data_IF_536021790909
#
_entry.id   IF_536021790909
#
_cell.length_a   1.000
_cell.length_b   1.000
_cell.length_c   1.000
_cell.angle_alpha   90.00
_cell.angle_beta   90.00
_cell.angle_gamma   90.00
#
_symmetry.space_group_name_H-M   'P 1'
#
loop_
_entity.id
_entity.type
_entity.pdbx_description
1 polymer ?
#
# COMPACT_ATOMS: atom_id res chain seq x y z
N UNK A 1 -22.61 0.43 -38.83
CA UNK A 1 -21.88 -0.68 -38.95
C UNK A 1 -20.96 -0.95 -38.56
N UNK A 2 -19.71 -0.10 -38.84
CA UNK A 2 -18.12 -0.23 -38.50
C UNK A 2 -18.01 0.41 -37.20
N UNK A 3 -18.58 0.81 -36.93
CA UNK A 3 -18.37 1.36 -35.17
C UNK A 3 -19.03 0.18 -34.14
N UNK A 4 -20.10 -0.44 -34.36
CA UNK A 4 -20.74 -1.08 -33.85
C UNK A 4 -19.82 -2.40 -34.17
N UNK A 5 -19.51 -3.14 -34.67
CA UNK A 5 -18.58 -4.30 -34.91
C UNK A 5 -17.34 -3.75 -34.36
N UNK A 6 -16.85 -2.69 -34.45
CA UNK A 6 -15.41 -2.69 -33.73
C UNK A 6 -15.81 -2.99 -32.22
N UNK A 7 -16.78 -2.35 -31.33
CA UNK A 7 -17.16 -2.20 -30.07
C UNK A 7 -17.58 -3.82 -29.71
N UNK A 8 -18.09 -4.52 -30.69
CA UNK A 8 -18.73 -6.18 -30.74
C UNK A 8 -17.04 -6.91 -30.32
N UNK A 9 -16.23 -6.59 -31.15
CA UNK A 9 -15.10 -7.36 -31.50
C UNK A 9 -14.14 -7.19 -29.94
N UNK A 10 -13.77 -6.03 -29.48
CA UNK A 10 -13.47 -5.19 -28.28
C UNK A 10 -13.80 -6.30 -27.07
N UNK A 11 -15.06 -6.40 -26.91
CA UNK A 11 -15.86 -6.93 -26.12
C UNK A 11 -16.20 -8.19 -25.18
N UNK A 12 -15.71 -9.00 -27.01
CA UNK A 12 -16.04 -10.68 -26.59
C UNK A 12 -14.70 -11.21 -26.67
N UNK A 13 -13.58 -11.08 -25.74
CA UNK A 13 -12.60 -11.06 -25.62
C UNK A 13 -12.55 -13.08 -24.98
N UNK A 14 -12.16 -13.78 -25.59
CA UNK A 14 -11.52 -15.03 -25.09
C UNK A 14 -12.20 -15.32 -23.54
N UNK A 15 -12.68 -16.69 -23.68
CA UNK A 15 -12.64 -17.44 -22.69
C UNK A 15 -12.33 -16.71 -21.61
N UNK A 16 -13.35 -16.44 -20.53
CA UNK A 16 -13.14 -16.33 -19.27
C UNK A 16 -13.44 -17.47 -18.04
N UNK A 17 -12.55 -18.50 -17.59
CA UNK A 17 -12.74 -19.26 -16.63
C UNK A 17 -13.82 -18.68 -15.57
N UNK A 18 -14.55 -19.64 -15.27
CA UNK A 18 -15.80 -19.54 -14.11
C UNK A 18 -15.42 -19.13 -12.92
N UNK A 19 -15.13 -17.95 -12.47
CA UNK A 19 -14.19 -17.93 -11.16
C UNK A 19 -15.57 -17.72 -10.35
N UNK A 20 -16.00 -18.49 -9.35
CA UNK A 20 -16.63 -18.39 -8.38
C UNK A 20 -16.66 -16.77 -7.47
N UNK A 21 -17.87 -15.98 -7.25
CA UNK A 21 -17.68 -14.94 -6.77
C UNK A 21 -17.42 -15.11 -5.38
N UNK A 22 -16.11 -14.23 -5.11
CA UNK A 22 -15.47 -14.28 -3.86
C UNK A 22 -16.30 -13.26 -2.68
N UNK A 23 -16.77 -13.45 -1.67
CA UNK A 23 -17.75 -12.46 -0.39
C UNK A 23 -17.41 -11.26 -0.86
N UNK A 24 -16.36 -10.77 -0.78
CA UNK A 24 -15.84 -9.59 -0.91
C UNK A 24 -16.44 -8.64 -1.93
N UNK A 25 -16.65 -9.74 -3.53
CA UNK A 25 -17.08 -9.01 -4.19
C UNK A 25 -18.41 -8.75 -3.92
N UNK A 26 -19.34 -9.79 -3.33
CA UNK A 26 -21.01 -9.52 -2.95
C UNK A 26 -21.14 -8.49 -1.88
N UNK A 27 -19.99 -7.88 -1.14
CA UNK A 27 -20.58 -7.10 -0.46
C UNK A 27 -19.53 -5.64 -1.01
N UNK A 28 -18.86 -5.42 -1.87
CA UNK A 28 -18.84 -4.46 -2.72
C UNK A 28 -19.64 -3.78 -3.94
N UNK A 29 -21.01 -5.18 -3.96
CA UNK A 29 -21.89 -5.28 -4.83
C UNK A 29 -23.63 -4.32 -3.80
N UNK A 30 -23.48 -4.89 -2.88
CA UNK A 30 -24.32 -4.44 -1.65
C UNK A 30 -24.52 -2.70 -1.00
N UNK A 31 -23.23 -2.73 -0.88
CA UNK A 31 -23.10 -1.30 -0.87
C UNK A 31 -23.32 0.01 -1.40
N UNK A 32 -23.39 -0.43 -3.34
CA UNK A 32 -24.14 1.09 -4.14
C UNK A 32 -25.47 1.03 -4.31
N UNK A 33 -26.33 0.10 -4.14
CA UNK A 33 -27.62 0.36 -4.57
C UNK A 33 -28.24 1.09 -3.11
N UNK A 34 -27.91 1.73 -2.13
CA UNK A 34 -28.49 2.53 -1.00
C UNK A 34 -28.42 4.03 -1.14
N UNK A 35 -28.47 4.64 -2.74
CA UNK A 35 -27.47 5.73 -2.79
C UNK A 35 -28.27 7.35 -3.02
N UNK A 36 -29.08 7.58 -2.57
CA UNK A 36 -29.90 8.76 -2.98
C UNK A 36 -29.96 9.45 -1.63
N UNK A 37 -30.39 8.89 -0.34
CA UNK A 37 -30.20 9.89 0.90
C UNK A 37 -29.28 10.14 1.54
N UNK A 38 -28.45 8.66 1.08
CA UNK A 38 -27.35 8.51 1.80
C UNK A 38 -25.84 9.44 1.77
N UNK A 39 -25.92 9.89 -0.41
CA UNK A 39 -24.64 10.98 -0.55
C UNK A 39 -24.86 12.38 0.47
N UNK A 40 -25.92 12.54 0.86
CA UNK A 40 -25.89 13.96 1.46
C UNK A 40 -25.12 13.54 3.14
N UNK A 41 -25.93 12.93 3.76
CA UNK A 41 -25.12 12.22 5.28
C UNK A 41 -23.58 11.87 4.04
N UNK A 42 -23.30 11.05 3.48
CA UNK A 42 -21.42 10.51 3.59
C UNK A 42 -20.85 11.54 3.30
N UNK A 43 -21.62 12.75 2.75
CA UNK A 43 -20.37 14.00 2.32
C UNK A 43 -20.10 14.83 3.01
N UNK A 44 -20.82 15.15 4.89
CA UNK A 44 -20.28 15.34 5.68
C UNK A 44 -19.45 14.79 6.82
N UNK A 45 -19.61 13.25 6.59
CA UNK A 45 -18.80 12.44 7.40
C UNK A 45 -17.76 11.92 6.64
N UNK A 46 -17.31 12.41 5.56
CA UNK A 46 -15.89 12.44 4.46
C UNK A 46 -15.41 13.59 5.32
N UNK A 47 -15.91 14.62 4.94
CA UNK A 47 -15.08 15.93 5.16
C UNK A 47 -15.15 15.42 6.92
N UNK A 48 -16.06 15.31 7.56
CA UNK A 48 -15.16 15.25 8.81
C UNK A 48 -14.08 14.50 9.53
N UNK A 49 -14.01 12.92 8.67
CA UNK A 49 -12.94 12.19 8.67
C UNK A 49 -12.18 12.43 8.36
N UNK A 50 -11.99 13.47 6.89
CA UNK A 50 -10.76 14.01 6.63
C UNK A 50 -10.07 15.01 7.29
N UNK A 51 -10.88 15.95 8.12
CA UNK A 51 -10.61 16.97 8.48
C UNK A 51 -10.25 16.08 10.10
N UNK A 52 -10.40 15.50 11.04
CA UNK A 52 -9.90 14.68 11.72
C UNK A 52 -8.56 14.10 11.41
N UNK A 53 -8.62 12.85 9.94
CA UNK A 53 -6.73 12.87 9.84
C UNK A 53 -5.75 13.76 9.36
N UNK A 54 -6.50 15.11 8.93
CA UNK A 54 -5.19 16.05 9.02
C UNK A 54 -4.66 16.64 10.25
N UNK A 55 -5.79 16.60 11.25
CA UNK A 55 -5.32 17.38 12.72
C UNK A 55 -4.55 15.89 12.99
N UNK A 56 -4.62 14.69 12.93
CA UNK A 56 -3.84 13.72 13.44
C UNK A 56 -2.92 13.90 13.00
N UNK A 57 -2.56 14.13 11.34
CA UNK A 57 -0.87 13.90 11.01
C UNK A 57 -0.34 14.90 11.68
N UNK A 58 -0.79 16.40 11.43
CA UNK A 58 -0.15 17.48 12.06
C UNK A 58 0.44 17.17 13.52
N UNK A 59 -0.29 16.44 14.39
CA UNK A 59 0.18 15.80 15.76
C UNK A 59 1.04 15.11 15.48
N UNK A 60 1.22 14.21 14.86
CA UNK A 60 1.72 13.43 14.88
C UNK A 60 3.33 13.90 14.42
N UNK A 61 3.38 14.93 13.12
CA UNK A 61 4.30 15.93 13.04
C UNK A 61 5.19 16.65 13.89
N UNK A 62 4.31 17.24 14.59
CA UNK A 62 4.67 17.96 16.20
C UNK A 62 5.35 17.19 17.13
N UNK A 63 4.44 16.11 17.67
CA UNK A 63 5.44 15.14 18.19
C UNK A 63 6.59 14.51 18.17
N UNK A 64 6.99 14.32 16.58
CA UNK A 64 8.50 14.07 16.12
C UNK A 64 9.35 15.31 16.48
N UNK A 65 8.76 16.40 15.42
CA UNK A 65 9.36 17.10 16.00
C UNK A 65 9.97 17.86 17.18
N UNK A 66 8.77 17.59 18.20
CA UNK A 66 9.03 17.58 19.45
C UNK A 66 9.99 16.76 20.61
N UNK A 67 10.05 16.11 19.79
CA UNK A 67 11.65 14.82 20.43
C UNK A 67 12.40 15.18 19.88
N UNK A 68 12.47 15.18 18.57
CA UNK A 68 14.30 15.96 18.23
C UNK A 68 14.52 17.59 18.97
N UNK A 69 13.56 17.69 19.28
CA UNK A 69 13.96 19.39 19.39
C UNK A 69 14.05 18.78 21.43
N UNK A 70 13.83 18.35 22.18
CA UNK A 70 14.15 17.81 23.46
C UNK A 70 15.49 17.15 23.41
N UNK A 71 15.65 16.35 22.28
CA UNK A 71 16.80 15.77 22.81
C UNK A 71 18.57 16.80 22.92
N UNK A 72 18.02 17.95 22.02
CA UNK A 72 19.23 18.94 21.75
C UNK A 72 19.05 19.77 22.99
N UNK A 73 17.64 20.22 23.74
CA UNK A 73 17.80 21.01 24.78
C UNK A 73 17.62 20.09 26.06
N UNK A 74 18.84 20.15 26.98
CA UNK A 74 18.73 20.04 28.36
C UNK A 74 17.40 20.38 29.12
N UNK A 75 16.67 21.14 28.89
CA UNK A 75 15.70 21.51 29.75
C UNK A 75 14.45 20.42 29.57
N UNK A 76 14.82 19.50 30.69
CA UNK A 76 14.22 18.51 31.18
C UNK A 76 12.71 19.13 31.52
N UNK A 77 11.78 17.82 30.45
CA UNK A 77 10.23 17.33 30.94
C UNK A 77 9.62 18.98 31.29
N UNK A 78 10.03 20.12 30.56
CA UNK A 78 8.94 21.16 30.85
C UNK A 78 7.32 21.51 30.59
N UNK A 79 6.63 21.91 31.54
CA UNK A 79 5.22 21.63 31.35
C UNK A 79 4.51 21.72 30.57
N UNK A 80 5.10 22.64 28.89
CA UNK A 80 4.70 22.68 27.86
C UNK A 80 4.89 21.28 27.11
N UNK A 81 5.65 20.75 27.33
CA UNK A 81 6.40 19.03 26.85
C UNK A 81 4.78 18.21 27.05
N UNK A 82 4.51 18.67 28.31
CA UNK A 82 3.67 17.03 28.73
C UNK A 82 2.47 17.57 28.34
N UNK A 83 2.12 19.04 28.38
CA UNK A 83 1.22 19.53 27.66
C UNK A 83 0.77 19.00 26.17
N UNK A 84 2.22 19.16 25.57
CA UNK A 84 1.71 18.60 23.93
C UNK A 84 1.60 17.49 23.97
N UNK A 85 2.30 16.30 24.57
CA UNK A 85 2.06 15.35 24.54
C UNK A 85 0.71 14.73 24.81
N UNK A 86 0.20 15.14 25.99
CA UNK A 86 -1.42 15.07 25.95
C UNK A 86 -2.18 15.26 25.23
N UNK A 87 -2.05 16.75 24.33
CA UNK A 87 -3.00 17.07 23.24
C UNK A 87 -2.62 15.90 21.94
N UNK A 88 -1.60 15.95 21.73
CA UNK A 88 -1.17 14.85 20.72
C UNK A 88 -2.14 13.44 20.94
N UNK A 89 -1.89 12.85 21.93
CA UNK A 89 -3.00 11.91 22.62
C UNK A 89 -4.39 11.94 22.73
N UNK A 90 -5.06 13.33 23.11
CA UNK A 90 -5.93 13.41 22.96
C UNK A 90 -7.09 13.79 21.25
N UNK A 91 -6.22 14.39 20.81
CA UNK A 91 -6.42 14.18 18.88
C UNK A 91 -6.00 12.93 18.64
N UNK A 92 -5.42 11.84 19.10
CA UNK A 92 -5.60 10.76 18.46
C UNK A 92 -6.83 9.93 18.97
N UNK A 93 -7.29 10.23 20.50
CA UNK A 93 -8.42 9.44 20.76
C UNK A 93 -9.79 10.05 20.12
N UNK A 94 -9.77 11.42 19.87
CA UNK A 94 -10.74 12.15 19.05
C UNK A 94 -10.74 11.34 17.53
N UNK A 95 -9.38 11.04 17.03
CA UNK A 95 -9.55 10.43 15.56
C UNK A 95 -10.23 9.02 15.28
N UNK A 96 -10.02 7.91 16.82
CA UNK A 96 -10.42 6.90 17.20
C UNK A 96 -11.64 7.07 16.81
N UNK A 97 -11.75 7.70 17.77
CA UNK A 97 -13.70 8.07 18.84
C UNK A 97 -14.74 8.65 17.22
N UNK A 98 -14.13 9.73 16.44
CA UNK A 98 -15.35 9.57 15.22
C UNK A 98 -14.96 9.01 14.06
N UNK A 99 -13.75 8.08 13.83
CA UNK A 99 -13.87 6.78 12.56
C UNK A 99 -15.04 6.18 13.31
N UNK A 100 -14.90 5.59 14.33
CA UNK A 100 -15.93 4.66 15.22
C UNK A 100 -16.91 5.01 15.18
N UNK A 101 -17.76 6.30 15.21
CA UNK A 101 -19.10 6.63 15.41
C UNK A 101 -19.45 6.90 13.96
N UNK A 102 -18.81 6.92 12.63
CA UNK A 102 -18.96 7.51 11.50
C UNK A 102 -19.36 6.57 10.64
N UNK A 103 -18.23 5.20 11.01
CA UNK A 103 -18.14 3.93 10.02
C UNK A 103 -18.90 2.54 10.93
N UNK A 104 -19.11 3.48 12.26
CA UNK A 104 -19.83 1.80 13.41
C UNK A 104 -18.86 1.12 13.63
N UNK A 105 -19.22 0.62 15.32
CA UNK A 105 -17.87 -0.34 15.51
C UNK A 105 -17.76 -1.62 15.01
N UNK A 106 -18.51 -2.41 14.39
CA UNK A 106 -18.21 -3.60 13.59
C UNK A 106 -17.71 -3.02 12.39
N UNK A 107 -17.98 -2.61 11.53
CA UNK A 107 -17.40 -2.23 10.46
C UNK A 107 -16.12 -1.69 10.42
N UNK A 108 -15.70 -0.90 11.36
CA UNK A 108 -14.44 -0.23 11.86
C UNK A 108 -13.58 -1.73 12.61
N UNK A 109 -13.77 -2.45 13.43
CA UNK A 109 -13.16 -3.33 13.52
C UNK A 109 -12.93 -4.60 12.82
N UNK A 110 -14.50 -5.34 12.10
CA UNK A 110 -14.24 -6.22 11.38
C UNK A 110 -14.43 -5.87 9.63
N UNK A 111 -13.87 -4.84 9.03
CA UNK A 111 -14.06 -4.32 7.78
C UNK A 111 -12.60 -4.30 7.09
N UNK A 112 -12.41 -4.59 5.69
CA UNK A 112 -11.38 -4.45 5.04
C UNK A 112 -10.41 -3.62 5.54
N UNK A 113 -10.46 -2.70 5.94
CA UNK A 113 -9.54 -1.95 6.74
C UNK A 113 -9.06 -2.07 8.28
N UNK A 114 -9.60 -3.27 8.59
CA UNK A 114 -9.69 -3.71 10.24
C UNK A 114 -7.77 -3.93 10.96
N UNK A 115 -6.76 -4.10 9.90
CA UNK A 115 -5.70 -4.22 10.41
C UNK A 115 -5.28 -2.66 10.91
N UNK A 116 -5.45 -2.28 9.95
CA UNK A 116 -4.92 -0.63 10.53
C UNK A 116 -5.63 0.02 11.33
N UNK A 117 -6.95 0.09 11.04
CA UNK A 117 -7.62 0.72 12.29
C UNK A 117 -6.98 -0.23 14.05
N UNK A 118 -6.56 -1.75 13.91
CA UNK A 118 -6.63 -1.99 15.25
C UNK A 118 -5.27 -1.97 15.45
N UNK A 119 -4.21 -1.76 14.41
CA UNK A 119 -2.87 -0.58 14.21
C UNK A 119 -3.15 0.87 15.19
N UNK A 120 -4.14 1.46 14.41
CA UNK A 120 -4.16 2.37 14.74
C UNK A 120 -4.35 2.98 16.57
N UNK A 121 -4.94 1.83 16.67
CA UNK A 121 -5.89 1.96 18.15
C UNK A 121 -4.49 1.52 19.14
N UNK A 122 -3.51 0.50 18.80
CA UNK A 122 -2.63 -0.03 19.16
C UNK A 122 -1.89 1.36 19.41
N UNK A 123 -1.32 2.03 18.36
CA UNK A 123 -0.21 2.77 18.94
C UNK A 123 -1.00 4.58 19.67
N UNK A 124 -2.04 4.74 19.51
CA UNK A 124 -3.22 5.48 20.16
C UNK A 124 -3.22 5.57 21.97
N UNK A 125 -3.43 3.97 21.98
CA UNK A 125 -3.37 3.25 23.38
C UNK A 125 -2.00 3.19 24.00
N UNK A 126 -0.65 3.24 23.11
CA UNK A 126 0.40 3.41 23.42
C UNK A 126 0.68 4.87 24.37
N UNK A 127 0.14 5.62 23.20
CA UNK A 127 0.02 7.27 23.34
C UNK A 127 -0.46 7.76 24.89
N UNK A 128 -1.74 7.23 24.79
CA UNK A 128 -2.39 7.75 26.35
C UNK A 128 -1.41 6.65 27.81
N UNK A 129 -1.06 5.89 27.25
CA UNK A 129 -0.22 4.63 28.12
C UNK A 129 0.96 5.63 28.78
N UNK A 130 2.11 6.24 27.98
CA UNK A 130 2.88 6.95 28.38
C UNK A 130 2.41 8.51 28.72
N UNK A 131 1.10 9.29 28.14
CA UNK A 131 0.96 10.18 28.60
C UNK A 131 0.83 10.45 29.90
N UNK A 132 -0.11 9.17 30.41
CA UNK A 132 -0.18 8.82 31.79
C UNK A 132 0.73 8.68 32.92
N UNK A 133 1.87 8.03 32.36
CA UNK A 133 3.44 7.24 32.68
C UNK A 133 3.96 8.63 33.01
N UNK A 134 4.18 9.50 31.91
CA UNK A 134 5.04 11.05 32.00
C UNK A 134 4.34 12.12 33.08
N UNK A 135 2.62 11.91 33.15
CA UNK A 135 1.75 12.72 34.05
C UNK A 135 2.10 12.16 35.66
N UNK A 136 1.72 11.14 35.99
CA UNK A 136 1.92 10.25 36.90
C UNK A 136 3.43 9.99 37.90
N UNK A 137 4.22 10.25 37.13
CA UNK A 137 5.37 10.06 37.56
C UNK A 137 6.57 10.73 37.59
N UNK A 138 6.07 12.10 37.07
CA UNK A 138 6.70 13.55 37.08
C UNK A 138 7.45 14.26 38.40
N UNK A 139 6.65 14.07 39.04
CA UNK A 139 6.91 14.43 40.40
C UNK A 139 7.68 13.86 41.38
N UNK A 140 7.53 11.99 41.18
CA UNK A 140 8.60 11.40 41.93
C UNK A 140 9.55 10.82 41.33
N UNK A 141 9.76 10.31 40.20
CA UNK A 141 11.12 10.01 39.18
C UNK A 141 12.37 10.64 39.29
N UNK A 142 12.67 12.24 39.40
CA UNK A 142 13.76 12.39 39.33
C UNK A 142 14.88 11.96 40.23
N UNK A 143 13.82 11.12 41.32
CA UNK A 143 14.96 10.76 42.66
C UNK A 143 15.47 9.46 41.69
N UNK A 144 14.84 8.78 41.21
CA UNK A 144 14.89 6.95 40.91
C UNK A 144 16.04 6.71 40.04
N UNK A 145 17.01 6.95 40.53
CA UNK A 145 18.01 6.95 38.57
C UNK A 145 18.70 5.60 38.78
N UNK A 146 17.91 4.72 39.10
CA UNK A 146 18.59 3.03 38.64
C UNK A 146 18.00 1.97 38.60
N UNK A 147 16.49 2.01 38.48
CA UNK A 147 15.87 0.82 38.05
C UNK A 147 15.15 0.44 36.88
N UNK A 148 15.12 -0.26 37.38
CA UNK A 148 14.18 -1.11 35.70
C UNK A 148 13.09 -0.43 34.97
N UNK A 149 12.73 0.79 35.97
CA UNK A 149 11.35 1.59 35.44
C UNK A 149 12.25 2.39 34.46
N UNK A 150 13.74 2.89 34.54
CA UNK A 150 14.25 4.33 34.03
C UNK A 150 14.30 3.27 32.42
N UNK A 151 14.88 1.90 32.61
CA UNK A 151 14.68 1.16 31.16
C UNK A 151 13.42 1.31 30.08
N UNK A 152 12.27 0.68 31.15
CA UNK A 152 10.91 0.97 30.63
C UNK A 152 10.61 1.87 30.04
N UNK A 153 10.64 3.48 30.81
CA UNK A 153 10.65 4.72 30.83
C UNK A 153 11.26 4.99 28.91
N UNK A 154 12.48 4.57 29.08
CA UNK A 154 13.03 4.80 27.89
C UNK A 154 12.47 3.80 26.41
N UNK A 155 12.62 2.55 26.66
CA UNK A 155 11.48 1.99 25.52
C UNK A 155 10.47 2.94 25.39
N UNK A 156 9.28 3.28 26.15
CA UNK A 156 7.83 3.75 25.47
C UNK A 156 8.90 4.90 25.27
N UNK A 157 9.39 5.66 25.75
CA UNK A 157 9.72 7.20 24.69
C UNK A 157 10.40 6.53 23.21
N UNK A 158 11.16 5.58 23.23
CA UNK A 158 10.84 5.22 21.52
C UNK A 158 10.19 4.52 20.91
N UNK A 159 9.37 3.66 21.49
CA UNK A 159 8.18 3.62 20.82
C UNK A 159 6.82 4.66 20.64
N UNK A 160 7.00 6.29 20.74
CA UNK A 160 6.78 7.25 20.40
C UNK A 160 6.93 7.15 18.94
N UNK A 161 7.92 6.81 18.57
CA UNK A 161 8.16 7.02 16.67
C UNK A 161 7.67 6.19 16.21
N UNK A 162 6.63 4.70 16.72
CA UNK A 162 6.26 3.87 16.25
C UNK A 162 4.64 4.88 15.60
N UNK A 163 4.51 5.76 16.21
CA UNK A 163 3.70 6.66 15.82
C UNK A 163 3.83 7.02 14.42
N UNK A 164 5.03 7.55 14.03
CA UNK A 164 5.36 7.60 12.31
C UNK A 164 5.12 7.10 11.25
N UNK A 165 4.71 5.32 11.63
CA UNK A 165 4.12 4.85 10.67
C UNK A 165 2.65 4.46 10.28
N UNK A 166 1.93 5.78 11.24
CA UNK A 166 0.76 6.33 10.79
C UNK A 166 0.58 6.95 9.54
N UNK A 167 1.67 8.22 9.50
CA UNK A 167 2.00 8.56 7.87
C UNK A 167 1.74 7.80 7.30
N UNK A 168 1.81 6.60 7.19
CA UNK A 168 1.82 5.96 5.52
C UNK A 168 0.46 5.44 4.92
N UNK A 169 -0.46 5.79 5.91
CA UNK A 169 -1.63 5.68 5.48
C UNK A 169 -1.96 7.19 4.88
N UNK A 170 -1.33 8.20 4.70
CA UNK A 170 -1.62 9.74 3.95
C UNK A 170 -1.58 9.00 2.48
N UNK A 171 -2.62 10.10 1.60
CA UNK A 171 -2.26 10.10 0.03
C UNK A 171 -0.91 10.35 -0.33
N UNK A 172 -0.29 11.42 0.39
CA UNK A 172 1.13 11.61 -0.23
C UNK A 172 1.76 10.26 0.37
N UNK A 173 2.10 9.35 0.92
CA UNK A 173 2.64 8.64 0.81
C UNK A 173 2.26 7.08 0.72
N UNK A 174 1.00 6.69 0.00
CA UNK A 174 0.51 5.78 -0.73
C UNK A 174 1.76 5.02 -1.72
N UNK A 175 2.15 5.79 -1.99
CA UNK A 175 3.67 5.20 -2.84
C UNK A 175 4.36 4.62 -1.70
N UNK A 176 4.99 5.31 -1.08
CA UNK A 176 5.59 4.34 0.00
C UNK A 176 5.42 3.53 1.03
N UNK A 177 3.99 3.35 1.62
CA UNK A 177 3.24 2.22 2.15
C UNK A 177 3.41 1.13 1.35
N UNK A 178 2.75 1.54 -0.27
CA UNK A 178 2.96 0.42 -1.54
C UNK A 178 4.75 -0.15 -1.66
N UNK A 179 5.68 0.50 -1.23
CA UNK A 179 6.98 0.10 -1.44
C UNK A 179 7.34 -0.54 -0.39
N UNK A 180 6.97 -0.54 1.07
CA UNK A 180 7.53 -0.76 2.44
C UNK A 180 6.67 -2.14 2.60
N UNK A 181 5.38 -2.61 1.99
CA UNK A 181 4.49 -3.32 1.83
C UNK A 181 4.95 -4.61 1.10
N UNK A 182 5.98 -4.27 0.06
CA UNK A 182 6.26 -4.89 -0.85
C UNK A 182 7.53 -5.49 -0.46
N UNK A 183 8.43 -4.47 0.29
CA UNK A 183 9.43 -5.13 1.18
C UNK A 183 9.10 -6.24 2.44
N UNK A 184 8.28 -5.82 2.88
CA UNK A 184 7.52 -6.44 4.12
C UNK A 184 7.70 -8.23 3.64
N UNK A 185 6.43 -8.04 2.39
CA UNK A 185 6.75 -9.54 1.61
C UNK A 185 7.94 -10.09 1.38
N UNK A 186 9.27 -9.35 0.78
CA UNK A 186 10.15 -9.77 0.38
C UNK A 186 11.07 -10.41 1.56
N UNK A 187 10.49 -10.08 3.01
CA UNK A 187 11.25 -10.35 4.53
C UNK A 187 11.56 -12.41 4.37
N UNK A 188 10.53 -12.88 4.01
CA UNK A 188 10.58 -14.09 4.17
C UNK A 188 11.16 -14.83 3.63
N UNK A 189 11.43 -14.60 2.38
CA UNK A 189 12.68 -15.01 1.01
C UNK A 189 14.33 -14.55 1.57
N UNK A 190 14.01 -13.33 2.25
CA UNK A 190 15.39 -12.64 2.88
C UNK A 190 15.59 -13.51 3.78
N UNK A 191 15.18 -13.82 4.64
CA UNK A 191 15.04 -14.60 5.47
C UNK A 191 15.84 -15.55 5.89
N UNK A 192 15.78 -16.49 4.69
CA UNK A 192 15.83 -17.95 4.66
C UNK A 192 17.76 -18.00 3.61
N UNK A 193 17.48 -16.75 3.27
CA UNK A 193 19.09 -16.37 2.82
C UNK A 193 20.49 -15.81 3.58
N UNK A 194 19.91 -15.34 4.10
CA UNK A 194 20.03 -14.33 5.32
C UNK A 194 21.11 -15.55 6.18
N UNK A 195 19.71 -16.28 6.74
CA UNK A 195 19.94 -17.78 7.54
C UNK A 195 21.44 -19.03 6.81
N UNK A 196 21.07 -18.85 5.38
CA UNK A 196 21.90 -19.45 5.09
C UNK A 196 23.84 -18.78 5.03
N UNK A 197 23.17 -17.50 4.84
CA UNK A 197 24.63 -16.79 4.60
C UNK A 197 25.59 -16.59 6.43
N UNK A 198 24.55 -16.94 7.31
CA UNK A 198 25.10 -16.93 8.63
C UNK A 198 25.40 -18.64 8.66
N UNK A 199 25.53 -19.60 8.13
CA UNK A 199 25.56 -20.74 8.34
C UNK A 199 27.17 -20.89 7.48
N UNK A 200 27.38 -20.35 6.33
CA UNK A 200 28.33 -20.27 5.68
C UNK A 200 29.53 -19.76 5.97
N UNK A 201 29.08 -18.53 7.03
CA UNK A 201 30.12 -17.93 7.56
C UNK A 201 30.25 -18.49 9.00
N UNK A 202 29.20 -19.19 9.68
CA UNK A 202 29.63 -19.82 10.75
C UNK A 202 30.74 -21.07 10.71
N UNK A 203 30.31 -21.92 9.22
CA UNK A 203 31.51 -22.95 9.15
C UNK A 203 32.62 -22.29 8.84
N UNK A 204 32.72 -20.93 7.95
CA UNK A 204 34.10 -20.30 7.53
C UNK A 204 34.85 -19.89 9.16
N UNK A 205 34.50 -19.79 10.03
CA UNK A 205 35.02 -19.34 11.18
C UNK A 205 35.49 -20.46 12.47
N UNK A 206 34.10 -21.80 12.30
CA UNK A 206 34.77 -22.87 12.69
C UNK A 206 36.15 -23.61 12.32
N UNK A 207 36.29 -23.43 10.82
CA UNK A 207 37.56 -23.85 9.88
C UNK A 207 38.66 -22.89 10.29
N UNK A 208 38.49 -21.48 10.42
CA UNK A 208 39.33 -20.85 10.87
C UNK A 208 39.91 -20.77 12.60
N UNK A 209 38.83 -21.14 13.24
CA UNK A 209 39.43 -21.05 14.69
C UNK A 209 39.81 -22.23 14.82
N UNK A 210 39.15 -23.56 14.55
CA UNK A 210 40.37 -25.43 14.48
C UNK A 210 41.56 -24.51 13.95
N UNK A 211 41.64 -24.24 12.82
CA UNK A 211 43.07 -23.59 12.37
C UNK A 211 44.01 -22.67 12.98
N UNK A 212 43.47 -21.57 13.84
CA UNK A 212 44.22 -21.00 14.63
C UNK A 212 44.59 -21.69 15.94
N UNK A 213 43.80 -22.60 16.57
CA UNK A 213 43.98 -23.50 17.96
C UNK A 213 44.98 -24.58 17.39
N UNK A 214 44.62 -25.32 16.33
CA UNK A 214 45.83 -26.46 16.23
C UNK A 214 47.44 -25.29 15.96
N UNK A 215 47.29 -24.66 15.72
CA UNK A 215 48.38 -23.95 15.50
C UNK A 215 49.22 -23.12 16.71
N UNK A 216 48.32 -22.39 17.61
CA UNK A 216 48.75 -21.57 19.06
C UNK A 216 49.50 -22.67 19.62
N UNK A 217 49.79 -24.10 19.56
CA UNK A 217 49.81 -24.84 20.37
C UNK A 217 49.39 -25.33 22.17
N UNK A 218 49.72 -26.74 22.21
CA UNK A 218 49.07 -26.63 23.81
C UNK A 218 49.90 -25.63 24.90
N UNK A 219 49.27 -24.83 25.74
CA UNK A 219 49.15 -23.68 26.88
C UNK A 219 51.04 -24.22 27.67
N UNK A 220 51.33 -23.44 27.56
CA UNK A 220 52.57 -23.17 28.20
C UNK A 220 52.63 -23.38 29.46
N UNK A 221 51.11 -23.81 29.85
CA UNK A 221 50.95 -24.17 31.44
C UNK A 221 51.65 -24.86 32.75
N UNK A 222 52.74 -25.84 32.00
CA UNK A 222 53.79 -26.30 32.59
C UNK A 222 54.72 -25.92 32.46
N UNK A 223 55.82 -25.32 33.75
CA UNK A 223 57.25 -25.39 33.94
C UNK A 223 57.97 -24.44 32.92
N UNK A 224 58.54 -23.29 33.25
CA UNK A 224 59.81 -23.01 34.09
C UNK A 224 59.94 -21.72 34.20
N UNK A 225 60.49 -20.96 35.01
CA UNK A 225 60.79 -19.32 35.28
C UNK A 225 62.24 -19.47 35.06
N UNK A 226 62.91 -18.94 33.51
CA UNK A 226 63.59 -18.66 33.79
C UNK A 226 64.13 -17.15 33.03
N UNK A 227 64.90 -16.36 33.97
CA UNK A 227 64.78 -14.89 33.65
C UNK A 227 66.11 -14.96 32.11
N UNK A 228 65.86 -14.71 31.33
CA UNK A 228 67.33 -14.06 30.30
C UNK A 228 66.35 -12.78 29.49
N UNK A 229 67.05 -12.02 29.67
CA UNK A 229 66.83 -10.52 29.07
C UNK A 229 67.16 -10.75 27.75
N UNK A 230 66.63 -9.73 26.39
CA UNK A 230 67.23 -9.36 25.28
C UNK A 230 66.37 -8.93 24.83
N UNK A 231 66.75 -6.84 24.21
CA UNK A 231 66.18 -6.88 23.01
C UNK A 231 64.94 -5.94 22.96
N UNK A 232 64.80 -4.37 22.64
CA UNK A 232 63.81 -3.84 22.25
C UNK A 232 64.09 -3.49 20.60
N UNK A 233 62.52 -4.25 20.33
CA UNK A 233 62.34 -4.00 18.95
C UNK A 233 60.91 -3.35 19.17
N UNK A 234 60.40 -2.22 18.36
CA UNK A 234 58.81 -2.53 18.48
C UNK A 234 58.04 -3.21 17.94
N UNK A 235 56.49 -2.69 18.58
CA UNK A 235 55.24 -3.11 17.82
C UNK A 235 54.78 -4.60 16.73
N UNK A 236 55.87 -5.55 17.44
CA UNK A 236 55.19 -6.66 17.01
C UNK A 236 53.46 -7.32 18.11
N UNK A 237 52.28 -6.81 17.23
CA UNK A 237 51.21 -7.46 17.82
C UNK A 237 51.38 -8.58 18.27
N UNK A 238 51.11 -8.99 19.48
CA UNK A 238 51.17 -10.75 19.83
C UNK A 238 50.43 -11.38 18.86
N UNK A 239 50.64 -12.38 18.22
CA UNK A 239 49.47 -12.61 17.26
C UNK A 239 48.99 -13.76 17.74
N UNK A 240 48.94 -14.00 19.15
CA UNK A 240 47.95 -14.38 20.33
C UNK A 240 47.05 -13.76 20.99
N UNK A 241 47.31 -12.36 20.99
CA UNK A 241 46.28 -10.67 21.09
C UNK A 241 45.16 -10.90 20.06
N UNK A 242 45.85 -10.91 18.78
CA UNK A 242 45.36 -10.87 17.76
C UNK A 242 44.09 -12.35 17.74
N UNK A 243 44.53 -13.30 17.73
CA UNK A 243 43.89 -14.27 18.05
C UNK A 243 42.65 -13.91 18.97
N UNK A 244 42.82 -13.86 20.47
CA UNK A 244 42.08 -13.87 21.80
C UNK A 244 41.20 -12.88 21.16
N UNK A 245 40.87 -11.64 20.75
CA UNK A 245 40.65 -10.21 20.64
C UNK A 245 39.36 -10.44 19.08
N UNK A 246 39.97 -11.18 18.21
CA UNK A 246 38.96 -11.61 17.03
C UNK A 246 38.54 -12.97 17.23
N UNK A 247 39.29 -13.67 17.26
CA UNK A 247 38.76 -15.91 17.46
C UNK A 247 39.27 -15.99 18.42
N UNK A 248 38.59 -15.29 19.75
CA UNK A 248 38.87 -15.70 21.03
C UNK A 248 37.30 -16.58 21.26
N UNK A 249 36.36 -16.45 20.84
CA UNK A 249 35.10 -17.53 21.04
C UNK A 249 34.56 -17.71 19.46
N UNK A 250 33.87 -18.58 19.14
CA UNK A 250 33.41 -19.16 17.70
C UNK A 250 32.45 -17.81 17.17
N UNK A 251 31.58 -17.08 18.71
CA UNK A 251 31.04 -16.20 17.79
C UNK A 251 31.96 -15.08 17.47
N UNK A 252 33.03 -14.64 18.19
CA UNK A 252 33.79 -13.71 17.48
C UNK A 252 34.60 -13.51 16.21
N UNK A 253 34.73 -14.95 16.66
CA UNK A 253 35.49 -15.70 15.02
C UNK A 253 34.45 -15.14 13.95
N UNK A 254 33.49 -15.68 14.17
CA UNK A 254 31.80 -15.63 12.95
C UNK A 254 31.78 -13.89 12.39
N UNK A 255 31.76 -13.15 13.95
CA UNK A 255 31.94 -12.09 13.52
C UNK A 255 32.73 -11.52 12.49
N UNK A 256 34.31 -11.84 12.88
CA UNK A 256 35.31 -11.22 11.94
C UNK A 256 34.88 -11.78 11.06
N UNK A 257 34.88 -13.09 10.77
CA UNK A 257 34.74 -13.34 9.34
C UNK A 257 33.69 -12.80 8.57
N UNK A 258 32.66 -12.35 9.39
CA UNK A 258 31.78 -11.54 8.68
C UNK A 258 31.97 -10.03 8.35
N UNK A 259 32.31 -9.77 9.04
CA UNK A 259 33.52 -7.89 8.88
C UNK A 259 34.14 -8.34 7.42
N UNK A 260 35.23 -9.31 7.76
CA UNK A 260 36.07 -9.56 6.24
C UNK A 260 35.66 -9.55 5.53
N UNK A 261 33.98 -10.23 5.14
CA UNK A 261 33.68 -10.99 3.97
C UNK A 261 33.04 -9.81 3.30
N UNK A 262 32.65 -8.48 4.29
CA UNK A 262 31.53 -7.37 3.66
C UNK A 262 33.26 -6.35 3.49
N UNK A 263 34.11 -6.44 3.41
CA UNK A 263 35.49 -5.76 3.43
C UNK A 263 36.20 -5.06 4.12
N UNK A 264 35.77 -5.13 5.34
CA UNK A 264 35.64 -5.01 6.62
C UNK A 264 36.88 -5.75 7.60
N UNK A 265 38.38 -6.06 7.07
CA UNK A 265 39.23 -6.63 7.65
C UNK A 265 40.53 -6.02 8.25
N UNK A 266 40.32 -5.07 9.57
CA UNK A 266 41.16 -4.49 9.75
C UNK A 266 40.96 -4.58 11.68
N UNK A 267 42.11 -4.73 12.21
CA UNK A 267 42.41 -4.08 13.32
C UNK A 267 42.05 -2.79 13.97
N UNK A 268 41.65 -3.00 15.42
CA UNK A 268 41.61 -1.76 16.32
C UNK A 268 42.68 -0.80 15.62
N UNK A 269 44.15 -0.81 15.12
CA UNK A 269 45.13 -0.27 15.38
C UNK A 269 45.41 0.47 13.60
N UNK A 270 44.04 -0.73 12.66
CA UNK A 270 44.10 -0.33 11.26
C UNK A 270 45.00 -1.35 10.65
N UNK A 271 45.88 -2.34 11.17
CA UNK A 271 46.51 -3.25 10.15
C UNK A 271 45.29 -3.94 9.47
N UNK A 272 45.59 -4.85 8.62
CA UNK A 272 45.28 -5.59 7.72
C UNK A 272 45.18 -7.05 8.45
N UNK A 273 44.36 -7.72 8.94
CA UNK A 273 44.09 -8.59 9.61
C UNK A 273 44.20 -10.17 8.72
N UNK A 274 43.83 -10.01 7.24
CA UNK A 274 44.48 -11.02 6.21
C UNK A 274 46.15 -10.97 5.86
N UNK A 275 46.71 -9.85 6.17
CA UNK A 275 48.03 -9.50 5.86
C UNK A 275 48.47 -10.60 6.91
N UNK A 276 48.38 -10.22 8.35
CA UNK A 276 49.05 -10.92 9.18
C UNK A 276 48.56 -12.31 9.52
N UNK A 277 47.67 -12.88 9.11
CA UNK A 277 47.20 -14.02 9.27
C UNK A 277 48.23 -15.10 8.19
N UNK A 278 47.83 -14.03 7.05
CA UNK A 278 49.18 -14.60 5.52
C UNK A 278 50.19 -14.90 6.08
N UNK A 279 51.10 -14.17 6.43
CA UNK A 279 52.35 -13.88 7.38
C UNK A 279 52.70 -15.28 8.24
N UNK A 280 51.98 -15.60 9.00
CA UNK A 280 52.15 -16.49 9.83
C UNK A 280 51.42 -18.16 9.81
N UNK A 281 50.02 -18.00 9.15
CA UNK A 281 49.64 -19.11 8.52
C UNK A 281 50.20 -19.91 7.11
N UNK A 282 50.72 -18.94 6.53
CA UNK A 282 51.34 -19.21 5.20
C UNK A 282 49.94 -19.59 3.77
N UNK A 283 50.64 -20.03 2.99
CA UNK A 283 49.25 -20.41 1.88
C UNK A 283 48.34 -21.07 2.11
N UNK A 284 48.45 -21.82 3.05
CA UNK A 284 47.03 -22.63 2.70
C UNK A 284 46.22 -21.32 3.58
N UNK A 285 46.13 -20.78 4.49
CA UNK A 285 45.36 -19.98 4.96
C UNK A 285 44.94 -18.93 3.49
N UNK A 286 45.65 -18.75 2.55
CA UNK A 286 45.43 -17.67 1.29
C UNK A 286 44.39 -18.53 0.57
N UNK A 287 44.65 -19.75 0.49
CA UNK A 287 44.10 -20.72 -0.50
C UNK A 287 42.26 -20.84 0.11
N UNK A 288 42.51 -20.96 1.30
CA UNK A 288 40.72 -21.21 1.70
C UNK A 288 40.21 -19.74 1.89
N UNK A 289 41.12 -19.05 2.30
CA UNK A 289 40.38 -17.40 2.20
C UNK A 289 40.18 -17.09 0.89
N UNK A 290 40.63 -17.12 0.05
CA UNK A 290 40.10 -16.63 -1.44
C UNK A 290 39.50 -17.44 -1.87
N UNK A 291 39.18 -18.88 -1.45
CA UNK A 291 38.19 -19.84 -1.78
C UNK A 291 36.75 -19.67 -0.97
N UNK A 292 36.43 -19.20 0.16
CA UNK A 292 35.60 -18.57 0.72
C UNK A 292 35.14 -17.01 0.64
N UNK A 293 35.97 -16.30 -0.06
CA UNK A 293 35.65 -14.77 -0.62
C UNK A 293 35.29 -14.95 -1.86
N UNK A 294 35.35 -16.38 -2.86
CA UNK A 294 34.88 -16.15 -4.22
C UNK A 294 33.30 -17.15 -3.57
N UNK A 295 33.19 -18.09 -3.27
CA UNK A 295 31.66 -18.54 -2.67
C UNK A 295 31.56 -17.38 -2.38
N UNK A 296 31.65 -16.85 -1.27
CA UNK A 296 30.12 -15.24 -0.54
C UNK A 296 30.29 -14.51 -2.31
N UNK A 297 31.18 -13.99 -2.46
CA UNK A 297 31.00 -12.79 -3.41
C UNK A 297 30.61 -13.71 -4.56
N UNK A 298 30.84 -14.19 -4.99
CA UNK A 298 30.41 -14.67 -6.63
C UNK A 298 29.40 -15.37 -6.62
N UNK A 299 29.54 -16.17 -5.26
CA UNK A 299 27.97 -17.38 -4.85
C UNK A 299 27.16 -16.23 -4.45
N UNK A 300 27.27 -16.32 -3.32
CA UNK A 300 26.30 -16.16 -2.40
C UNK A 300 25.48 -14.52 -2.91
N UNK A 301 25.99 -13.52 -2.69
CA UNK A 301 25.67 -11.93 -2.94
C UNK A 301 24.72 -11.74 -4.10
N UNK A 302 25.16 -13.15 -5.12
CA UNK A 302 24.34 -13.34 -6.52
C UNK A 302 23.35 -13.65 -6.57
N UNK A 303 23.21 -14.42 -5.09
CA UNK A 303 22.31 -16.00 -5.13
C UNK A 303 21.07 -14.43 -4.68
N UNK A 304 21.59 -13.55 -3.56
CA UNK A 304 21.06 -12.69 -2.38
C UNK A 304 20.33 -11.86 -3.40
N UNK A 305 20.69 -11.31 -4.22
CA UNK A 305 20.23 -10.44 -5.83
C UNK A 305 19.50 -11.35 -6.64
N UNK A 306 19.35 -11.84 -6.60
CA UNK A 306 18.50 -12.59 -7.88
C UNK A 306 17.38 -13.15 -7.43
N UNK A 307 17.26 -13.54 -6.11
CA UNK A 307 15.68 -13.69 -5.58
C UNK A 307 15.34 -12.46 -4.79
N UNK A 308 15.85 -10.94 -4.12
CA UNK A 308 15.34 -9.89 -4.49
C UNK A 308 14.88 -9.44 -5.58
N UNK A 309 15.43 -9.14 -6.90
CA UNK A 309 14.93 -9.29 -7.87
C UNK A 309 13.44 -9.75 -8.55
N UNK A 310 13.50 -11.13 -7.87
CA UNK A 310 12.62 -11.86 -8.67
C UNK A 310 11.16 -12.16 -7.66
N UNK A 311 11.89 -11.45 -5.92
CA UNK A 311 10.59 -10.92 -5.61
C UNK A 311 10.03 -9.65 -5.52
N UNK A 312 10.45 -9.09 -5.90
CA UNK A 312 10.42 -7.56 -6.64
C UNK A 312 9.30 -7.45 -7.89
N UNK A 313 10.06 -8.63 -8.97
CA UNK A 313 9.19 -8.44 -9.90
C UNK A 313 7.99 -9.42 -9.74
N UNK A 314 7.98 -9.90 -8.92
CA UNK A 314 6.61 -11.14 -8.44
C UNK A 314 5.44 -10.50 -8.25
N UNK A 315 5.78 -8.94 -7.05
CA UNK A 315 5.57 -8.40 -6.58
C UNK A 315 4.66 -7.48 -7.51
N UNK A 316 5.41 -6.67 -8.57
CA UNK A 316 4.94 -5.93 -9.20
C UNK A 316 3.68 -6.84 -10.14
N UNK A 317 3.91 -8.17 -10.53
CA UNK A 317 3.26 -8.44 -11.66
C UNK A 317 1.96 -8.59 -10.89
N UNK A 318 1.79 -9.19 -9.30
CA UNK A 318 0.84 -9.22 -8.80
C UNK A 318 0.25 -8.02 -8.73
N UNK A 319 0.48 -6.70 -8.68
CA UNK A 319 -0.27 -5.55 -8.65
C UNK A 319 -0.89 -5.51 -9.73
N UNK A 320 0.08 -5.27 -10.84
CA UNK A 320 -0.71 -5.16 -12.33
C UNK A 320 -1.68 -6.24 -12.88
N UNK A 321 -1.66 -7.43 -12.58
CA UNK A 321 -2.92 -8.25 -12.26
C UNK A 321 -3.92 -7.76 -11.83
N UNK A 322 -3.81 -7.63 -10.66
CA UNK A 322 -4.99 -7.14 -9.51
C UNK A 322 -5.77 -5.69 -10.37
N UNK A 323 -4.65 -5.10 -10.98
CA UNK A 323 -4.97 -3.73 -11.64
C UNK A 323 -6.01 -4.10 -12.92
N UNK A 324 -5.46 -5.10 -13.69
CA UNK A 324 -6.11 -5.30 -15.06
C UNK A 324 -7.72 -6.12 -14.64
N UNK A 325 -7.31 -7.03 -13.33
CA UNK A 325 -8.68 -7.70 -12.87
C UNK A 325 -9.81 -7.11 -12.91
N UNK A 326 -9.60 -5.51 -11.59
CA UNK A 326 -10.56 -4.30 -11.46
C UNK A 326 -10.78 -3.28 -12.59
N UNK A 327 -9.65 -3.41 -13.70
CA UNK A 327 -10.72 -2.50 -14.90
C UNK A 327 -11.71 -3.62 -15.49
N UNK A 328 -11.00 -4.51 -15.77
CA UNK A 328 -12.08 -5.74 -16.67
C UNK A 328 -13.31 -6.23 -15.63
N UNK A 329 -13.36 -6.12 -14.76
CA UNK A 329 -14.47 -5.96 -14.02
C UNK A 329 -15.66 -4.78 -13.86
N UNK A 330 -14.63 -3.60 -13.85
CA UNK A 330 -15.02 -2.26 -14.16
C UNK A 330 -16.32 -1.80 -15.24
N UNK A 331 -15.28 -2.11 -16.46
CA UNK A 331 -16.13 -2.53 -18.10
C UNK A 331 -17.12 -3.06 -18.43
N UNK A 332 -17.09 -4.56 -17.05
CA UNK A 332 -18.80 -5.55 -17.46
C UNK A 332 -19.56 -5.25 -16.92
N UNK A 333 -18.98 -4.21 -15.25
CA UNK A 333 -20.30 -3.91 -14.77
C UNK A 333 -21.25 -2.84 -15.40
N UNK A 334 -20.02 -1.55 -16.07
CA UNK A 334 -20.51 -0.93 -16.60
C UNK A 334 -21.25 -0.98 -18.21
N UNK A 335 -20.94 -1.85 -18.95
CA UNK A 335 -22.07 -2.41 -19.84
C UNK A 335 -22.96 -3.31 -19.46
N UNK A 336 -23.21 -3.93 -18.34
CA UNK A 336 -23.96 -4.32 -17.75
C UNK A 336 -25.64 -3.30 -17.14
N UNK A 337 -25.11 -2.93 -16.86
CA UNK A 337 -25.86 -1.46 -15.94
C UNK A 337 -26.49 -0.90 -18.09
N UNK A 338 -25.52 -0.38 -18.10
CA UNK A 338 -25.95 0.02 -19.52
C UNK A 338 -26.85 -0.31 -20.42
N UNK A 339 -26.82 -1.66 -20.36
CA UNK A 339 -27.85 -2.40 -21.24
C UNK A 339 -29.14 -2.51 -20.75
N UNK A 340 -29.10 -2.56 -18.88
CA UNK A 340 -30.21 -2.43 -18.56
C UNK A 340 -30.71 -0.69 -18.64
N UNK A 341 -30.14 0.18 -18.79
CA UNK A 341 -30.22 1.60 -18.73
C UNK A 341 -30.86 1.30 -20.46
N UNK A 342 -30.99 0.85 -21.48
CA UNK A 342 -31.29 0.92 -22.65
C UNK A 342 -32.33 0.04 -22.43
N UNK A 343 -32.95 -1.16 -21.75
CA UNK A 343 -33.66 -1.36 -21.86
C UNK A 343 -35.16 -0.81 -20.99
N UNK A 344 -35.00 -0.43 -20.14
CA UNK A 344 -35.76 0.96 -19.10
C UNK A 344 -35.82 1.87 -20.24
N UNK A 345 -35.48 2.40 -20.36
CA UNK A 345 -35.86 3.40 -21.14
C UNK A 345 -36.49 3.24 -22.50
N UNK A 346 -35.92 2.33 -23.44
CA UNK A 346 -37.59 1.87 -24.53
C UNK A 346 -38.38 1.35 -23.97
N UNK A 347 -38.44 0.72 -22.88
CA UNK A 347 -39.86 0.31 -21.81
C UNK A 347 -40.70 1.77 -21.55
N UNK A 348 -40.03 2.45 -21.04
CA UNK A 348 -40.35 3.71 -20.48
C UNK A 348 -41.04 4.72 -21.85
N UNK A 349 -40.74 4.88 -22.82
CA UNK A 349 -40.75 5.46 -24.04
C UNK A 349 -42.23 4.97 -24.86
N UNK A 350 -41.61 3.33 -25.17
CA UNK A 350 -42.92 2.46 -25.56
C UNK A 350 -44.28 2.62 -24.68
N UNK A 351 -44.40 2.28 -23.56
CA UNK A 351 -45.47 2.54 -22.61
C UNK A 351 -45.68 3.93 -22.83
N UNK A 352 -45.11 5.14 -23.23
CA UNK A 352 -45.90 6.33 -23.47
C UNK A 352 -46.32 6.48 -24.66
N UNK A 353 -45.89 5.82 -25.45
CA UNK A 353 -46.71 6.06 -27.22
C UNK A 353 -47.77 5.21 -27.14
N UNK A 354 -47.82 3.96 -26.17
CA UNK A 354 -49.41 3.17 -26.12
C UNK A 354 -48.91 2.45 -27.74
N UNK A 355 -47.98 1.62 -27.75
CA UNK A 355 -47.35 0.68 -28.97
C UNK A 355 -47.41 -0.76 -27.98
N UNK A 356 -48.23 -1.46 -29.28
CA UNK A 356 -48.60 -2.57 -28.62
C UNK A 356 -47.18 -3.65 -28.29
N UNK A 357 -47.42 -4.63 -26.98
CA UNK A 357 -46.66 -4.81 -26.22
C UNK A 357 -45.67 -6.29 -26.88
N UNK A 358 -46.34 -6.39 -27.89
CA UNK A 358 -45.42 -7.99 -28.94
C UNK A 358 -44.21 -7.37 -29.35
N UNK A 359 -43.99 -6.23 -29.86
CA UNK A 359 -42.47 -6.13 -30.40
C UNK A 359 -41.23 -5.61 -29.29
N UNK A 360 -41.87 -5.49 -28.42
CA UNK A 360 -41.00 -4.75 -26.93
C UNK A 360 -40.57 -6.20 -26.32
N UNK A 361 -40.56 -7.68 -26.50
CA UNK A 361 -40.36 -8.86 -26.11
C UNK A 361 -39.32 -8.63 -27.00
N UNK A 362 -38.97 -9.11 -28.10
CA UNK A 362 -38.09 -9.40 -29.15
C UNK A 362 -36.54 -8.67 -29.16
N UNK A 363 -36.88 -7.35 -28.86
CA UNK A 363 -36.31 -6.79 -28.67
C UNK A 363 -35.32 -6.75 -27.34
N UNK A 364 -35.90 -6.27 -26.66
CA UNK A 364 -35.34 -7.08 -24.56
C UNK A 364 -34.39 -8.67 -24.49
N UNK A 365 -34.85 -9.46 -25.68
CA UNK A 365 -34.46 -10.51 -25.52
C UNK A 365 -33.13 -10.78 -26.65
N UNK A 366 -32.92 -9.87 -27.35
CA UNK A 366 -32.07 -9.30 -28.35
C UNK A 366 -30.58 -8.52 -27.42
N UNK A 367 -30.95 -7.73 -26.69
CA UNK A 367 -30.26 -6.97 -25.57
C UNK A 367 -29.92 -7.73 -24.30
N UNK A 368 -30.19 -8.45 -23.99
CA UNK A 368 -30.41 -9.71 -22.28
C UNK A 368 -29.39 -11.07 -23.11
N UNK A 369 -29.31 -10.68 -23.90
CA UNK A 369 -28.15 -12.07 -24.16
C UNK A 369 -28.37 -13.52 -23.91
N UNK A 370 -29.81 -13.48 -24.40
CA UNK A 370 -30.53 -14.70 -24.24
C UNK A 370 -30.27 -15.70 -25.88
N UNK A 371 -29.71 -16.32 -26.29
CA UNK A 371 -28.85 -17.01 -27.20
C UNK A 371 -29.95 -17.38 -28.18
N UNK A 372 -29.90 -17.04 -29.13
CA UNK A 372 -30.80 -17.13 -30.75
C UNK A 372 -29.96 -17.71 -31.51
N UNK A 373 -29.89 -19.22 -31.67
CA UNK A 373 -30.00 -20.33 -32.50
C UNK A 373 -30.33 -19.52 -33.82
N UNK A 374 -29.39 -19.05 -35.22
CA UNK A 374 -29.78 -18.91 -36.05
C UNK A 374 -30.96 -19.46 -37.04
N UNK A 375 -31.63 -18.41 -36.91
CA UNK A 375 -32.31 -18.32 -37.94
C UNK A 375 -33.25 -16.77 -38.63
N UNK A 376 -32.36 -16.21 -39.67
CA UNK A 376 -32.42 -15.34 -40.04
C UNK A 376 -34.28 -14.41 -40.20
N UNK A 377 -34.01 -13.59 -39.39
CA UNK A 377 -34.81 -12.35 -39.62
C UNK A 377 -33.89 -11.03 -39.39
N UNK A 378 -34.02 -10.93 -40.69
CA UNK A 378 -33.84 -9.14 -40.70
C UNK A 378 -34.21 -8.02 -39.75
N UNK A 379 -34.29 -8.09 -38.59
CA UNK A 379 -34.62 -6.77 -37.67
C UNK A 379 -34.40 -5.53 -38.32
N UNK A 380 -35.14 -4.83 -38.95
CA UNK A 380 -34.73 -3.78 -39.06
C UNK A 380 -34.65 -2.76 -38.01
N UNK A 381 -32.75 -2.48 -37.84
CA UNK A 381 -32.93 -1.58 -36.65
C UNK A 381 -33.49 -0.58 -36.71
N UNK A 382 -34.58 0.20 -36.33
CA UNK A 382 -35.16 0.80 -36.23
C UNK A 382 -34.50 1.87 -34.96
N UNK A 383 -33.51 2.86 -34.68
CA UNK A 383 -33.28 3.41 -33.48
C UNK A 383 -34.53 4.02 -33.14
N UNK A 384 -34.56 4.41 -31.64
CA UNK A 384 -35.49 4.98 -31.55
C UNK A 384 -34.88 5.87 -30.87
N UNK A 385 -36.03 6.56 -31.29
CA UNK A 385 -35.78 8.25 -30.94
C UNK A 385 -36.99 8.53 -29.90
N UNK A 386 -36.08 9.80 -29.20
CA UNK A 386 -37.34 10.46 -27.80
C UNK A 386 -36.87 12.06 -27.86
N UNK A 387 -38.35 12.44 -27.41
CA UNK A 387 -38.22 14.13 -27.58
C UNK A 387 -38.04 14.45 -25.99
N UNK A 388 -37.56 15.86 -26.32
CA UNK A 388 -36.97 16.34 -25.27
C UNK A 388 -37.63 15.90 -23.85
N UNK A 389 -39.40 15.91 -23.82
CA UNK A 389 -40.34 15.96 -22.54
C UNK A 389 -40.20 14.00 -22.43
N UNK A 390 -39.71 13.21 -23.20
CA UNK A 390 -39.71 11.91 -22.88
C UNK A 390 -38.50 11.63 -22.40
N UNK A 391 -37.12 12.59 -22.36
CA UNK A 391 -36.13 12.33 -21.71
C UNK A 391 -36.22 13.07 -20.59
N UNK A 392 -37.23 14.38 -20.54
CA UNK A 392 -36.83 14.78 -19.06
C UNK A 392 -37.72 14.15 -18.38
N UNK A 393 -38.65 12.72 -18.82
CA UNK A 393 -39.92 12.28 -17.73
C UNK A 393 -38.44 10.96 -17.70
N UNK A 394 -37.98 10.57 -18.88
CA UNK A 394 -37.09 9.32 -18.10
C UNK A 394 -36.23 9.84 -17.00
N UNK A 395 -35.68 10.55 -17.17
CA UNK A 395 -34.43 11.55 -16.34
C UNK A 395 -35.10 11.24 -14.77
N UNK A 396 -36.69 11.33 -14.55
CA UNK A 396 -37.65 11.35 -13.18
C UNK A 396 -37.78 9.92 -13.11
N UNK A 397 -37.42 8.97 -13.85
CA UNK A 397 -38.36 8.06 -13.46
C UNK A 397 -37.03 6.88 -12.62
N UNK A 398 -37.65 6.50 -10.76
CA UNK A 398 -37.02 6.20 -9.80
C UNK A 398 -35.91 4.95 -10.72
N UNK A 399 -36.15 3.82 -11.24
CA UNK A 399 -35.61 2.83 -11.59
C UNK A 399 -34.20 3.66 -12.70
N UNK A 400 -34.56 4.62 -13.68
CA UNK A 400 -33.69 4.82 -14.30
C UNK A 400 -32.45 6.01 -13.78
N UNK A 401 -32.90 6.54 -12.68
CA UNK A 401 -32.04 7.31 -11.92
C UNK A 401 -31.38 6.32 -10.47
N UNK A 402 -31.92 5.36 -10.46
CA UNK A 402 -31.21 4.11 -9.89
C UNK A 402 -29.92 3.82 -10.81
N UNK A 403 -29.61 3.57 -11.77
CA UNK A 403 -29.10 2.79 -12.99
C UNK A 403 -27.76 3.90 -13.55
N UNK A 404 -28.33 5.21 -13.53
CA UNK A 404 -27.30 6.72 -13.50
C UNK A 404 -26.76 6.71 -12.37
N UNK A 405 -27.34 6.43 -11.31
CA UNK A 405 -26.35 6.41 -9.98
C UNK A 405 -25.07 5.07 -9.97
N UNK A 406 -26.11 3.89 -10.36
CA UNK A 406 -24.93 2.74 -10.46
C UNK A 406 -23.48 2.92 -11.81
N UNK A 407 -24.22 3.53 -12.78
CA UNK A 407 -23.02 4.35 -13.57
C UNK A 407 -22.14 5.52 -13.42
N UNK A 408 -22.23 5.86 -12.25
CA UNK A 408 -21.53 7.44 -11.67
C UNK A 408 -22.03 8.64 -12.72
N UNK A 409 -23.10 8.83 -13.69
CA UNK A 409 -23.42 9.68 -13.70
C UNK A 409 -24.60 10.01 -12.83
N UNK A 410 -24.09 11.72 -12.75
CA UNK A 410 -25.02 12.66 -11.97
C UNK A 410 -25.95 13.58 -12.98
N UNK A 411 -26.95 13.76 -13.25
CA UNK A 411 -27.87 14.16 -14.38
C UNK A 411 -28.99 15.24 -13.61
N UNK A 412 -29.26 16.44 -13.23
CA UNK A 412 -30.24 16.93 -12.94
C UNK A 412 -31.29 17.22 -14.17
N UNK A 413 -32.58 16.62 -14.02
CA UNK A 413 -33.76 16.33 -14.84
C UNK A 413 -33.94 18.08 -15.61
N UNK A 414 -33.39 18.64 -15.90
CA UNK A 414 -33.19 20.05 -16.33
C UNK A 414 -33.41 20.26 -17.84
N UNK A 415 -34.06 21.39 -18.58
CA UNK A 415 -34.12 21.50 -19.86
C UNK A 415 -32.99 21.54 -20.89
N UNK A 416 -32.12 22.36 -20.03
CA UNK A 416 -30.63 23.03 -20.65
C UNK A 416 -29.69 21.77 -20.69
N UNK A 417 -29.94 20.45 -20.04
CA UNK A 417 -29.06 18.98 -19.97
C UNK A 417 -29.50 18.23 -21.68
N UNK A 418 -30.61 18.28 -22.21
CA UNK A 418 -30.99 17.95 -23.26
C UNK A 418 -30.13 18.69 -24.71
N UNK A 419 -30.19 19.77 -24.66
CA UNK A 419 -29.50 20.59 -25.63
C UNK A 419 -27.72 20.34 -25.48
N UNK A 420 -27.49 19.45 -24.56
CA UNK A 420 -25.75 19.25 -24.29
C UNK A 420 -25.94 17.72 -25.08
N UNK A 421 -26.90 17.22 -25.45
CA UNK A 421 -26.54 16.12 -26.35
C UNK A 421 -26.61 16.24 -27.80
N UNK A 422 -25.81 16.02 -29.06
CA UNK A 422 -26.17 15.88 -30.26
C UNK A 422 -27.52 15.56 -30.45
N UNK A 423 -28.38 16.31 -29.94
CA UNK A 423 -30.05 16.74 -30.61
C UNK A 423 -30.10 16.72 -32.67
N UNK A 424 -30.76 15.62 -33.60
CA UNK A 424 -30.85 15.84 -34.29
C UNK A 424 -31.78 17.29 -34.84
N UNK A 425 -31.51 17.58 -36.30
CA UNK A 425 -31.98 18.92 -37.02
C UNK A 425 -33.76 19.36 -36.45
N UNK A 426 -34.36 18.02 -36.48
CA UNK A 426 -36.29 17.40 -36.09
C UNK A 426 -36.56 17.82 -34.08
N UNK A 427 -34.98 18.03 -33.36
CA UNK A 427 -35.33 17.87 -31.91
C UNK A 427 -35.41 16.80 -31.21
N UNK A 428 -34.84 15.67 -32.12
CA UNK A 428 -35.21 14.23 -31.28
C UNK A 428 -33.70 13.48 -31.03
N UNK A 429 -33.43 13.01 -30.19
CA UNK A 429 -32.94 12.91 -29.33
C UNK A 429 -32.20 10.84 -29.60
N UNK A 430 -31.68 10.16 -30.24
CA UNK A 430 -31.25 8.70 -30.43
C UNK A 430 -31.02 8.31 -29.23
N UNK A 431 -31.10 6.76 -29.32
CA UNK A 431 -30.75 6.18 -28.15
C UNK A 431 -29.12 6.21 -27.98
N UNK A 432 -28.95 5.94 -29.36
CA UNK A 432 -27.18 6.21 -29.26
C UNK A 432 -26.41 6.89 -28.76
N UNK A 433 -27.19 8.27 -29.56
CA UNK A 433 -26.53 9.55 -28.63
C UNK A 433 -26.71 9.77 -27.00
N UNK A 434 -27.82 9.07 -26.66
CA UNK A 434 -28.39 9.54 -25.25
C UNK A 434 -27.13 8.15 -24.52
N UNK A 435 -26.56 7.07 -25.31
CA UNK A 435 -25.60 6.23 -24.95
C UNK A 435 -24.14 7.03 -24.78
N UNK A 436 -23.83 7.60 -25.68
CA UNK A 436 -22.71 8.66 -25.96
C UNK A 436 -22.53 9.19 -25.27
N UNK A 437 -23.68 10.30 -24.81
CA UNK A 437 -23.79 11.66 -23.98
C UNK A 437 -23.92 10.70 -22.58
N UNK A 438 -24.17 10.20 -22.07
CA UNK A 438 -24.31 9.66 -20.77
C UNK A 438 -22.78 9.25 -20.40
N UNK A 439 -21.92 8.37 -21.54
CA UNK A 439 -20.57 8.00 -21.11
C UNK A 439 -19.82 9.15 -21.15
N UNK A 440 -20.01 10.03 -22.01
CA UNK A 440 -19.48 11.69 -22.06
C UNK A 440 -19.52 12.48 -20.30
N UNK A 441 -20.82 11.91 -20.05
CA UNK A 441 -21.29 12.91 -18.20
C UNK A 441 -20.96 11.56 -17.20
N UNK A 442 -20.58 10.70 -17.41
CA UNK A 442 -19.26 9.46 -16.35
C UNK A 442 -18.44 10.08 -15.84
N UNK A 443 -18.73 10.05 -14.34
CA UNK A 443 -17.65 10.45 -13.57
C UNK A 443 -18.05 11.22 -12.67
N UNK A 444 -17.01 12.52 -12.17
CA UNK A 444 -16.81 13.86 -11.17
C UNK A 444 -17.85 14.92 -11.84
N UNK A 445 -18.66 15.41 -11.05
CA UNK A 445 -19.52 16.58 -11.48
C UNK A 445 -19.11 17.86 -12.31
N UNK A 446 -17.60 17.83 -12.41
CA UNK A 446 -16.85 18.38 -12.95
C UNK A 446 -16.68 18.46 -14.13
N UNK A 447 -16.70 17.46 -15.01
CA UNK A 447 -16.92 17.14 -16.64
C UNK A 447 -17.94 17.45 -16.75
N UNK A 448 -19.14 17.24 -16.41
CA UNK A 448 -20.50 17.52 -16.46
C UNK A 448 -20.36 19.20 -17.20
N UNK A 449 -20.03 20.20 -15.57
CA UNK A 449 -20.16 21.47 -15.56
C UNK A 449 -19.53 21.82 -17.07
N UNK A 450 -17.95 21.17 -17.06
CA UNK A 450 -16.73 21.52 -18.55
C UNK A 450 -17.98 21.50 -19.84
N UNK A 451 -18.71 20.32 -19.68
CA UNK A 451 -19.40 19.94 -21.16
C UNK A 451 -20.12 20.82 -20.99
N UNK A 452 -21.40 21.13 -20.69
CA UNK A 452 -21.94 22.55 -20.39
C UNK A 452 -21.62 23.53 -20.77
N UNK A 453 -20.35 24.26 -20.30
CA UNK A 453 -19.51 25.34 -20.86
C UNK A 453 -18.87 25.54 -22.18
N UNK A 454 -18.38 24.40 -22.74
CA UNK A 454 -17.80 24.04 -24.23
C UNK A 454 -19.40 24.41 -24.99
N UNK A 455 -20.14 23.62 -24.60
CA UNK A 455 -21.22 23.71 -25.34
C UNK A 455 -21.77 25.20 -25.71
N UNK A 456 -21.95 25.77 -23.98
CA UNK A 456 -22.36 27.46 -24.47
C UNK A 456 -21.28 28.37 -25.45
N UNK A 457 -20.32 27.92 -24.78
CA UNK A 457 -19.13 28.55 -25.74
C UNK A 457 -18.74 28.07 -26.84
N UNK A 458 -19.41 26.90 -27.79
CA UNK A 458 -19.23 26.71 -29.24
C UNK A 458 -20.28 27.19 -29.62
N UNK A 459 -22.19 27.38 -28.73
CA UNK A 459 -23.24 28.73 -29.48
C UNK A 459 -22.81 29.63 -29.44
N UNK A 460 -22.17 30.73 -28.77
CA UNK A 460 -21.97 31.98 -29.29
C UNK A 460 -20.60 32.26 -29.74
N UNK A 461 -19.60 30.83 -30.51
CA UNK A 461 -18.71 31.43 -31.47
C UNK A 461 -19.27 31.26 -32.79
N UNK A 462 -20.63 30.61 -32.85
CA UNK A 462 -21.91 29.62 -34.15
C UNK A 462 -22.61 31.10 -34.08
N UNK A 463 -22.12 32.74 -33.30
CA UNK A 463 -23.38 33.68 -33.16
C UNK A 463 -22.36 34.58 -33.22
N UNK A 464 -21.10 34.63 -33.59
CA UNK A 464 -20.02 35.52 -34.00
C UNK A 464 -19.61 35.37 -35.05
#
# INVERSE_FOLDING_TARGET
MLKLFILQSAFLGEDMPAARKTPLMLQAQDNRTRSHRWRECVKNEEVCTRVVTILSTAAIIASVASVGIAMDTDTGAGAGWVALEVACACIFVLEIAVKTCVLGPCVYFCGPACHWNLFDVFLSSLSILEAILSSALGEGFHRASHSRAAMVLRCFRIARMARLAKLLRMPLLEELATIISGFLISLRPLFWVTLALFAVVYFLALVMRSTLESLSGPDPSVSTPEPFFSGSEPEDVELQDVIDRYCGSVMDCQFTVFRCMLGDCTTAKGANLVAIFSKDFGPAFNFVYCLGMVVVFFGLFNVITAIFVEATLKGLKESDAQMKYARLHESSFVVEKMRALVAVSVRHIKEQRQEPKQLYSDFIRTLTGQSFESQGCHAHEEEIFMTQQEFLRLLRASEVRQLLCDLDVQVEPRPEVFDTFNVEDDGSLSMSELITGLMRFRGDLNKMDICLVQEELARLRHQL
#
